data_IF_595438995169
#
_entry.id   IF_595438995169
#
_cell.length_a   1.000
_cell.length_b   1.000
_cell.length_c   1.000
_cell.angle_alpha   90.00
_cell.angle_beta   90.00
_cell.angle_gamma   90.00
#
_symmetry.space_group_name_H-M   'P 1'
#
loop_
_entity.id
_entity.type
_entity.pdbx_description
1 polymer ?
#
# COMPACT_ATOMS: atom_id res chain seq x y z
N UNK A 1 -21.97 6.39 -11.75
CA UNK A 1 -21.95 7.13 -11.31
C UNK A 1 -20.98 8.33 -12.08
N UNK A 2 -21.17 9.39 -12.66
CA UNK A 2 -20.71 10.15 -13.64
C UNK A 2 -19.35 10.24 -13.75
N UNK A 3 -18.10 10.14 -14.25
CA UNK A 3 -16.89 10.83 -13.34
C UNK A 3 -15.82 9.32 -12.59
N UNK A 4 -16.60 8.15 -12.21
CA UNK A 4 -16.05 7.85 -11.27
C UNK A 4 -15.20 6.00 -12.15
N UNK A 5 -14.56 5.81 -12.10
CA UNK A 5 -13.57 4.32 -12.69
C UNK A 5 -14.26 3.34 -11.76
N UNK A 6 -15.12 2.50 -13.14
CA UNK A 6 -15.57 1.07 -12.30
C UNK A 6 -14.50 0.11 -12.71
N UNK A 7 -13.95 -0.85 -11.71
CA UNK A 7 -12.59 -1.76 -11.71
C UNK A 7 -13.30 -3.19 -11.22
N UNK A 8 -13.70 -3.83 -12.68
CA UNK A 8 -14.11 -5.03 -11.88
C UNK A 8 -13.25 -5.71 -12.71
N UNK A 9 -12.15 -5.67 -12.89
CA UNK A 9 -11.08 -7.01 -13.64
C UNK A 9 -9.19 -6.75 -13.74
N UNK A 10 -8.55 -7.49 -13.54
CA UNK A 10 -7.05 -7.30 -13.73
C UNK A 10 -7.06 -6.20 -14.96
N UNK A 11 -8.07 -6.03 -16.33
CA UNK A 11 -7.50 -5.03 -17.26
C UNK A 11 -8.04 -3.85 -17.10
N UNK A 12 -8.93 -3.62 -16.19
CA UNK A 12 -9.29 -2.56 -15.61
C UNK A 12 -8.15 -1.85 -14.73
N UNK A 13 -7.86 -2.49 -13.98
CA UNK A 13 -7.07 -2.13 -12.77
C UNK A 13 -5.74 -1.28 -13.79
N UNK A 14 -5.12 -2.67 -14.24
CA UNK A 14 -4.37 -1.74 -14.96
C UNK A 14 -4.41 -0.38 -15.90
N UNK A 15 -5.55 -0.41 -16.60
CA UNK A 15 -5.89 0.63 -17.53
C UNK A 15 -5.98 1.44 -16.30
N UNK A 16 -6.70 1.25 -15.61
CA UNK A 16 -7.05 2.24 -14.44
C UNK A 16 -5.47 3.04 -13.63
N UNK A 17 -4.69 1.98 -13.58
CA UNK A 17 -3.20 2.34 -12.94
C UNK A 17 -2.85 3.21 -14.61
N UNK A 18 -2.54 2.80 -15.18
CA UNK A 18 -1.73 3.51 -16.50
C UNK A 18 -2.52 4.86 -16.96
N UNK A 19 -3.66 5.12 -16.60
CA UNK A 19 -4.25 6.49 -16.70
C UNK A 19 -3.68 7.33 -15.93
N UNK A 20 -3.66 7.00 -14.57
CA UNK A 20 -3.26 7.90 -13.11
C UNK A 20 -1.49 8.09 -13.56
N UNK A 21 -0.79 7.29 -13.85
CA UNK A 21 0.31 7.35 -14.21
C UNK A 21 0.97 8.10 -15.62
N UNK A 22 -0.25 7.74 -16.09
CA UNK A 22 -0.12 8.73 -17.47
C UNK A 22 -0.99 10.35 -16.80
N UNK A 23 -0.96 11.03 -16.22
CA UNK A 23 -1.31 12.35 -15.52
C UNK A 23 -2.94 12.33 -14.77
N UNK A 24 -3.89 11.25 -14.99
CA UNK A 24 -5.34 11.38 -14.55
C UNK A 24 -5.46 11.31 -12.90
N UNK A 25 -4.18 11.71 -12.43
CA UNK A 25 -3.88 11.28 -11.19
C UNK A 25 -5.15 11.64 -9.78
N UNK A 26 -5.85 12.70 -10.55
CA UNK A 26 -6.96 13.02 -9.45
C UNK A 26 -8.57 12.33 -9.87
N UNK A 27 -8.31 11.29 -10.70
CA UNK A 27 -9.55 10.33 -11.47
C UNK A 27 -10.34 9.51 -9.94
N UNK A 28 -11.37 9.67 -9.40
CA UNK A 28 -11.98 8.23 -8.71
C UNK A 28 -12.57 6.93 -9.11
N UNK A 29 -11.90 6.15 -8.68
CA UNK A 29 -12.42 4.61 -8.78
C UNK A 29 -13.04 3.72 -7.75
N UNK A 30 -13.83 2.68 -8.35
CA UNK A 30 -14.36 2.10 -7.09
C UNK A 30 -14.22 0.45 -7.31
N UNK A 31 -14.00 -0.54 -6.77
CA UNK A 31 -14.07 -1.83 -7.18
C UNK A 31 -15.47 -2.88 -7.27
N UNK A 32 -15.57 -2.93 -8.98
CA UNK A 32 -16.65 -3.82 -8.61
C UNK A 32 -16.84 -5.62 -8.92
N UNK A 33 -15.53 -5.53 -8.54
CA UNK A 33 -15.18 -7.57 -8.16
C UNK A 33 -14.31 -7.50 -7.36
N UNK A 34 -13.50 -8.85 -6.81
CA UNK A 34 -12.47 -8.91 -6.00
C UNK A 34 -11.52 -8.86 -7.65
N UNK A 35 -10.35 -8.41 -7.46
CA UNK A 35 -8.81 -8.46 -8.17
C UNK A 35 -7.58 -9.35 -7.53
N UNK A 36 -7.41 -10.43 -8.39
CA UNK A 36 -6.49 -10.88 -8.28
C UNK A 36 -5.06 -10.36 -9.76
N UNK A 37 -4.13 -9.62 -8.50
CA UNK A 37 -3.30 -9.50 -9.72
C UNK A 37 -2.10 -10.10 -9.45
N UNK A 38 -2.16 -11.29 -9.05
CA UNK A 38 -1.16 -12.55 -9.01
C UNK A 38 0.15 -12.09 -8.37
N UNK A 39 1.07 -12.21 -10.12
CA UNK A 39 2.29 -11.21 -9.49
C UNK A 39 2.63 -9.99 -10.90
N UNK A 40 1.48 -9.77 -11.50
CA UNK A 40 1.87 -8.36 -11.70
C UNK A 40 1.70 -7.53 -10.56
N UNK A 41 2.73 -6.85 -10.85
CA UNK A 41 3.43 -5.19 -9.76
C UNK A 41 2.69 -3.96 -10.53
N UNK A 42 1.68 -4.23 -11.26
CA UNK A 42 1.24 -3.08 -11.19
C UNK A 42 0.84 -2.22 -10.30
N UNK A 43 1.37 -0.77 -10.09
CA UNK A 43 1.26 0.13 -9.19
C UNK A 43 0.35 1.35 -9.39
N UNK A 44 -0.58 1.86 -8.42
CA UNK A 44 -0.93 3.17 -8.95
C UNK A 44 -0.26 4.49 -8.35
N UNK A 45 0.02 5.64 -9.59
CA UNK A 45 0.66 6.33 -8.84
C UNK A 45 2.56 6.32 -9.08
N UNK A 46 3.00 7.84 -9.50
CA UNK A 46 4.43 7.68 -9.47
C UNK A 46 4.93 9.15 -9.42
N UNK A 47 6.33 8.75 -9.15
CA UNK A 47 6.58 10.21 -8.02
C UNK A 47 6.22 11.37 -8.44
N UNK A 48 6.20 12.28 -9.57
CA UNK A 48 6.23 13.08 -10.15
C UNK A 48 4.48 13.32 -10.24
N UNK A 49 3.80 12.38 -11.03
CA UNK A 49 2.28 11.85 -10.58
C UNK A 49 1.35 11.34 -9.25
N UNK A 50 1.52 11.56 -8.39
CA UNK A 50 0.90 10.47 -7.15
C UNK A 50 -0.80 10.80 -7.18
N UNK A 51 -0.97 9.22 -6.84
CA UNK A 51 -2.58 9.44 -6.74
C UNK A 51 -3.22 9.98 -5.73
N UNK A 52 -4.29 10.95 -6.56
CA UNK A 52 -4.61 12.32 -5.49
C UNK A 52 -6.57 11.84 -5.11
N UNK A 53 -6.95 10.97 -6.35
CA UNK A 53 -8.09 10.76 -6.18
C UNK A 53 -8.69 9.64 -5.42
N UNK A 54 -10.00 9.04 -4.91
CA UNK A 54 -10.51 8.25 -4.30
C UNK A 54 -10.74 7.19 -4.76
N UNK A 55 -9.90 5.67 -3.98
CA UNK A 55 -10.25 4.62 -4.31
C UNK A 55 -10.98 4.19 -3.45
N UNK A 56 -12.17 3.12 -4.06
CA UNK A 56 -13.22 2.85 -2.87
C UNK A 56 -13.06 1.49 -3.06
N UNK A 57 -12.46 0.51 -2.15
CA UNK A 57 -12.75 -1.24 -2.54
C UNK A 57 -14.04 -1.51 -2.61
N UNK A 58 -15.06 -0.64 -1.61
CA UNK A 58 -15.98 -1.57 -1.66
C UNK A 58 -16.30 -2.13 -0.82
N UNK A 59 -15.86 -2.97 -0.61
CA UNK A 59 -15.36 -4.14 0.34
C UNK A 59 -14.78 -5.48 -0.24
N UNK A 60 -14.24 -5.27 -1.59
CA UNK A 60 -13.89 -6.30 -2.00
C UNK A 60 -12.26 -6.67 -1.99
N UNK A 61 -11.69 -7.77 -2.91
CA UNK A 61 -10.44 -8.00 -1.97
C UNK A 61 -9.42 -7.59 -3.23
N UNK A 62 -8.07 -7.59 -3.39
CA UNK A 62 -7.08 -7.34 -3.68
C UNK A 62 -6.10 -8.31 -3.28
N UNK A 63 -6.16 -9.49 -4.25
CA UNK A 63 -4.63 -10.53 -3.79
C UNK A 63 -3.44 -10.16 -4.51
N UNK A 64 -2.50 -10.47 -4.11
CA UNK A 64 -0.57 -10.28 -4.82
C UNK A 64 -0.37 -11.58 -4.24
N UNK A 65 0.48 -11.83 -5.09
CA UNK A 65 1.39 -12.69 -5.58
C UNK A 65 2.80 -12.08 -5.83
N UNK A 66 3.51 -11.10 -5.10
CA UNK A 66 4.27 -9.76 -5.62
C UNK A 66 5.73 -10.60 -5.06
N UNK A 67 6.89 -10.86 -6.47
CA UNK A 67 8.37 -11.17 -5.90
C UNK A 67 9.14 -10.20 -6.36
N UNK A 68 10.16 -9.61 -5.71
CA UNK A 68 11.06 -8.73 -5.92
C UNK A 68 10.68 -7.39 -6.32
N UNK A 69 9.82 -7.48 -4.95
CA UNK A 69 9.02 -6.14 -5.16
C UNK A 69 9.62 -5.14 -5.62
N UNK A 70 9.59 -4.12 -6.34
CA UNK A 70 10.45 -3.09 -6.52
C UNK A 70 10.86 -1.74 -5.37
N UNK A 71 11.24 -0.73 -5.27
CA UNK A 71 11.63 0.43 -4.47
C UNK A 71 10.34 0.85 -4.18
N UNK A 72 9.73 1.43 -2.88
CA UNK A 72 8.19 1.87 -2.61
C UNK A 72 7.49 1.14 -3.19
N UNK A 73 7.40 -0.24 -2.95
CA UNK A 73 6.06 -0.82 -3.52
C UNK A 73 5.02 -0.65 -2.46
N UNK A 74 3.75 -1.40 -3.73
CA UNK A 74 2.59 -0.63 -2.70
C UNK A 74 1.46 -1.09 -3.86
N UNK A 75 0.13 -0.73 -3.19
CA UNK A 75 -0.88 -0.99 -4.19
C UNK A 75 -1.18 0.51 -5.16
N UNK A 76 -0.50 1.63 -3.96
CA UNK A 76 -0.23 2.83 -4.53
C UNK A 76 1.45 3.03 -4.19
N UNK A 77 1.97 3.36 -5.25
CA UNK A 77 3.45 3.54 -5.15
C UNK A 77 4.06 4.34 -4.44
N UNK A 78 2.74 5.99 -5.46
CA UNK A 78 2.81 7.30 -4.47
C UNK A 78 1.36 7.96 -4.76
N UNK A 79 1.66 8.40 -3.93
CA UNK A 79 -0.46 8.70 -2.91
C UNK A 79 -0.30 9.87 -1.95
N UNK A 80 -1.32 11.28 -2.44
CA UNK A 80 -1.72 11.96 -1.70
C UNK A 80 -3.38 12.46 -2.01
N UNK A 81 -3.50 11.00 -1.59
CA UNK A 81 -5.47 10.93 -1.62
C UNK A 81 -5.98 10.05 -0.69
N UNK A 82 -6.66 9.16 -1.17
CA UNK A 82 -7.79 8.01 0.15
C UNK A 82 -8.07 7.06 -1.06
N UNK A 83 -7.81 6.02 -0.09
CA UNK A 83 -8.12 4.43 -0.32
C UNK A 83 -9.01 3.96 0.93
N UNK A 84 -9.88 3.64 0.74
CA UNK A 84 -10.65 3.01 1.57
C UNK A 84 -11.57 1.36 0.86
N UNK A 85 -12.15 1.07 2.29
CA UNK A 85 -13.11 0.00 2.23
C UNK A 85 -12.62 -1.21 1.12
N UNK A 86 -10.98 -1.80 1.63
CA UNK A 86 -10.17 -2.42 1.24
C UNK A 86 -9.78 -3.90 2.12
N UNK A 87 -10.00 -4.78 1.38
CA UNK A 87 -9.25 -5.92 1.95
C UNK A 87 -8.04 -6.15 0.47
N UNK A 88 -6.57 -6.01 1.41
CA UNK A 88 -5.37 -7.04 0.65
C UNK A 88 -4.96 -7.99 1.10
N UNK A 89 -4.84 -9.27 0.20
CA UNK A 89 -4.56 -10.62 0.80
C UNK A 89 -3.10 -10.96 0.01
N UNK A 90 -2.23 -11.90 0.29
CA UNK A 90 -1.38 -12.38 -0.25
C UNK A 90 -0.40 -12.53 -0.05
N UNK A 91 0.93 -12.41 -1.11
CA UNK A 91 2.14 -12.92 -0.55
C UNK A 91 3.08 -11.42 -1.36
N UNK A 92 3.97 -11.01 -0.51
CA UNK A 92 4.56 -10.05 -0.91
C UNK A 92 6.08 -10.24 -0.77
N UNK A 93 7.40 -10.71 -1.69
CA UNK A 93 8.60 -10.79 -1.06
C UNK A 93 9.44 -9.23 -1.69
N UNK A 94 10.09 -9.02 -0.89
CA UNK A 94 11.40 -7.55 -1.43
C UNK A 94 12.78 -7.48 -1.08
N UNK A 95 13.54 -7.38 -1.98
CA UNK A 95 14.72 -6.90 -1.67
C UNK A 95 15.35 -5.57 -1.48
N UNK A 96 14.09 -4.90 -1.39
CA UNK A 96 14.38 -3.72 -2.01
C UNK A 96 14.01 -2.71 -0.93
N UNK A 97 14.46 -1.32 -0.76
CA UNK A 97 13.22 -0.76 0.47
C UNK A 97 12.10 -0.37 0.15
N UNK A 98 11.49 0.25 1.17
CA UNK A 98 10.14 0.89 1.41
C UNK A 98 9.03 -0.28 1.21
N UNK A 99 9.28 -1.53 1.02
CA UNK A 99 8.34 -2.69 1.05
C UNK A 99 6.42 -2.45 1.90
N UNK A 100 5.82 -2.57 1.22
CA UNK A 100 4.43 -2.38 1.71
C UNK A 100 3.49 -2.95 1.18
N UNK A 101 2.29 -3.01 1.60
CA UNK A 101 0.83 -3.92 1.03
C UNK A 101 0.11 -2.80 0.19
N UNK A 102 -0.30 -1.52 1.05
CA UNK A 102 -1.03 -0.55 0.36
C UNK A 102 -0.82 -0.02 0.23
N UNK A 103 0.35 1.69 0.30
CA UNK A 103 0.87 2.81 0.16
C UNK A 103 2.45 2.21 0.36
N UNK A 104 3.44 2.54 -0.85
CA UNK A 104 4.99 2.42 -1.19
C UNK A 104 5.02 4.08 -0.23
N UNK A 105 4.68 4.98 -0.53
CA UNK A 105 5.26 6.52 0.05
C UNK A 105 3.73 7.23 -0.05
N UNK A 106 3.31 7.65 0.69
CA UNK A 106 2.62 8.73 1.42
C UNK A 106 3.73 10.33 0.96
N UNK A 107 2.23 11.06 -0.55
CA UNK A 107 3.93 11.78 -1.09
C UNK A 107 3.71 13.55 -0.33
N UNK A 108 5.03 14.19 -0.16
CA UNK A 108 4.20 15.63 0.59
C UNK A 108 3.10 16.42 -0.31
N UNK A 109 2.84 16.21 -1.48
CA UNK A 109 2.23 17.01 -2.18
C UNK A 109 0.64 17.18 -1.48
N UNK A 110 0.48 16.39 -0.47
CA UNK A 110 -1.07 15.97 -0.18
C UNK A 110 -1.07 15.17 1.17
N UNK A 111 -2.24 15.42 2.28
CA UNK A 111 -2.59 14.08 2.63
C UNK A 111 -3.17 12.47 2.37
N UNK A 112 -2.37 11.61 3.09
CA UNK A 112 -2.81 10.61 2.78
C UNK A 112 -3.89 10.00 3.57
N UNK A 113 -4.70 9.36 3.03
CA UNK A 113 -6.03 8.78 4.02
C UNK A 113 -6.41 7.21 3.80
N UNK A 114 -5.83 6.31 4.79
CA UNK A 114 -6.44 4.56 4.68
C UNK A 114 -7.41 4.73 5.96
N UNK A 115 -8.79 4.11 4.98
CA UNK A 115 -9.75 4.11 5.88
C UNK A 115 -10.33 2.74 5.47
N UNK A 116 -10.70 1.89 6.55
CA UNK A 116 -11.18 0.93 6.76
C UNK A 116 -11.03 -0.39 5.49
N UNK A 117 -9.45 -0.73 5.94
CA UNK A 117 -8.42 -1.65 5.56
C UNK A 117 -8.43 -2.86 6.55
N UNK A 118 -8.55 -3.99 5.60
CA UNK A 118 -8.30 -5.36 6.36
C UNK A 118 -7.06 -5.08 5.31
N UNK A 119 -5.96 -6.33 5.98
CA UNK A 119 -4.88 -6.73 5.21
C UNK A 119 -4.01 -7.81 5.92
N UNK A 120 -3.90 -8.78 5.46
CA UNK A 120 -3.51 -10.16 5.92
C UNK A 120 -2.41 -10.87 4.82
N UNK A 121 -1.71 -9.80 4.23
CA UNK A 121 -0.56 -10.27 3.57
C UNK A 121 0.81 -10.69 4.01
N UNK A 122 1.40 -12.24 3.53
CA UNK A 122 2.38 -12.31 4.25
C UNK A 122 3.87 -11.21 3.49
N UNK A 123 4.54 -10.60 4.29
CA UNK A 123 5.51 -9.70 3.22
C UNK A 123 6.86 -10.46 4.04
N UNK A 124 8.14 -11.10 2.93
CA UNK A 124 9.69 -11.55 3.14
C UNK A 124 9.73 -10.61 2.62
N UNK A 125 10.61 -9.92 3.82
CA UNK A 125 11.84 -8.79 3.96
C UNK A 125 13.21 -8.76 3.65
N UNK A 126 14.22 -8.88 2.71
CA UNK A 126 15.15 -9.42 2.72
C UNK A 126 16.52 -8.23 2.51
N UNK A 127 15.92 -6.97 2.99
CA UNK A 127 16.61 -6.00 2.11
C UNK A 127 17.98 -5.38 3.50
N UNK A 128 17.78 -5.96 4.39
CA UNK A 128 19.00 -5.36 5.67
C UNK A 128 18.68 -4.28 6.19
N UNK A 129 19.41 -3.57 5.78
CA UNK A 129 19.97 -2.04 6.70
C UNK A 129 19.08 -1.32 5.98
N UNK A 130 18.31 -0.28 6.61
CA UNK A 130 17.33 1.11 6.05
C UNK A 130 16.33 0.53 4.93
N UNK A 131 15.52 -0.23 5.65
CA UNK A 131 14.54 -1.02 5.20
C UNK A 131 13.85 0.01 4.81
N UNK A 132 12.93 0.46 6.01
CA UNK A 132 11.56 1.16 6.34
C UNK A 132 10.05 0.94 5.55
N UNK A 133 10.38 -0.48 5.70
CA UNK A 133 9.23 -1.48 5.45
C UNK A 133 7.82 -1.53 6.66
N UNK A 134 6.93 -1.09 5.91
CA UNK A 134 5.28 -1.33 6.76
C UNK A 134 3.96 -2.25 6.46
N UNK A 135 3.57 -2.67 7.29
CA UNK A 135 2.52 -3.50 6.86
C UNK A 135 1.91 -2.78 5.90
N UNK A 136 1.34 -1.46 6.09
CA UNK A 136 -0.24 -0.80 5.30
C UNK A 136 1.12 0.41 4.30
N UNK A 137 1.86 1.38 4.77
CA UNK A 137 2.54 2.25 4.62
C UNK A 137 3.89 1.97 4.83
N UNK A 138 4.69 2.04 3.42
CA UNK A 138 6.71 2.24 4.13
C UNK A 138 6.96 3.51 4.47
N UNK A 139 6.76 4.59 3.85
CA UNK A 139 7.39 5.44 3.86
C UNK A 139 6.32 6.86 3.74
N UNK A 140 6.26 7.40 4.90
CA UNK A 140 5.49 8.91 5.03
C UNK A 140 6.20 10.12 4.89
N UNK A 141 6.26 10.72 3.93
CA UNK A 141 6.76 11.99 3.49
C UNK A 141 5.88 13.44 3.86
N UNK A 142 4.88 12.83 2.69
CA UNK A 142 3.16 13.65 3.37
C UNK A 142 3.34 13.37 5.17
N UNK A 143 1.71 14.50 5.28
CA UNK A 143 0.90 13.76 6.53
C UNK A 143 -0.06 12.46 5.71
N UNK A 144 -0.30 11.90 6.81
CA UNK A 144 -1.19 10.94 6.84
C UNK A 144 -2.42 10.36 7.73
N UNK A 145 -3.38 10.43 7.62
CA UNK A 145 -4.76 9.61 8.63
C UNK A 145 -4.83 8.03 8.43
N UNK A 146 -4.49 7.26 9.42
CA UNK A 146 -5.00 5.75 9.08
C UNK A 146 -6.33 5.55 10.28
N UNK A 147 -7.69 5.52 9.81
CA UNK A 147 -8.39 4.93 10.43
C UNK A 147 -9.61 3.57 9.91
N UNK A 148 -9.54 3.27 11.39
CA UNK A 148 -9.76 1.70 11.13
C UNK A 148 -9.51 0.86 10.08
N UNK A 149 -7.90 0.76 10.48
CA UNK A 149 -7.47 -0.02 9.68
C UNK A 149 -6.92 -1.42 10.47
N UNK A 150 -6.51 -2.37 9.74
CA UNK A 150 -6.53 -4.28 10.91
C UNK A 150 -5.47 -4.46 9.50
N UNK A 151 -4.18 -4.85 10.22
CA UNK A 151 -3.43 -5.71 9.86
C UNK A 151 -3.01 -6.85 10.54
N UNK A 152 -3.67 -8.13 9.82
CA UNK A 152 -3.58 -9.43 10.12
C UNK A 152 -2.34 -10.57 9.46
N UNK A 153 -1.27 -9.65 8.81
CA UNK A 153 -0.48 -10.90 8.25
C UNK A 153 0.71 -11.07 8.90
N UNK A 154 1.69 -10.70 7.73
CA UNK A 154 3.24 -11.31 8.53
C UNK A 154 4.46 -10.63 7.97
N UNK A 155 5.11 -10.09 9.46
CA UNK A 155 6.84 -9.69 8.34
C UNK A 155 7.72 -10.28 8.67
N UNK A 156 8.35 -10.63 7.71
CA UNK A 156 9.35 -11.77 8.08
C UNK A 156 10.53 -11.07 7.41
N UNK A 157 11.55 -11.09 8.52
CA UNK A 157 12.79 -9.86 8.18
C UNK A 157 14.00 -11.28 7.83
N UNK A 158 15.30 -10.92 7.63
CA UNK A 158 16.48 -11.90 7.67
C UNK A 158 17.71 -11.62 8.80
N UNK A 159 16.87 -10.90 9.74
CA UNK A 159 17.32 -11.19 11.33
C UNK A 159 18.31 -9.63 11.23
N UNK A 160 18.87 -8.98 10.15
CA UNK A 160 19.36 -7.82 9.99
C UNK A 160 18.29 -6.17 9.23
N UNK A 161 17.71 -6.70 8.56
CA UNK A 161 16.09 -6.00 8.27
C UNK A 161 15.90 -4.99 9.54
N UNK A 162 15.98 -3.69 8.80
CA UNK A 162 15.74 -2.65 10.07
C UNK A 162 14.67 -1.45 9.61
N UNK A 163 14.06 -1.03 10.82
CA UNK A 163 13.35 0.27 9.80
C UNK A 163 12.03 -0.03 9.54
N UNK A 164 11.16 -1.34 10.59
CA UNK A 164 10.32 -1.45 10.27
C UNK A 164 9.44 -1.54 10.80
N UNK A 165 7.81 -0.97 10.98
CA UNK A 165 6.62 -0.81 11.46
C UNK A 165 5.41 -1.43 10.79
N UNK A 166 4.64 -2.22 11.77
CA UNK A 166 3.37 -3.00 11.45
C UNK A 166 1.99 -2.12 10.77
N UNK A 167 2.22 -0.92 10.78
CA UNK A 167 1.24 0.20 9.64
C UNK A 167 2.53 0.68 9.02
N UNK A 168 3.07 1.57 9.64
CA UNK A 168 4.13 2.47 9.13
C UNK A 168 5.64 2.35 9.51
N UNK A 169 6.43 2.18 8.11
CA UNK A 169 8.05 1.85 8.19
C UNK A 169 8.35 3.26 8.56
N UNK A 170 8.39 4.32 7.75
CA UNK A 170 9.28 5.00 8.34
C UNK A 170 8.19 6.60 7.97
N UNK A 171 8.43 7.67 9.10
CA UNK A 171 7.70 8.55 9.04
C UNK A 171 8.33 10.02 8.97
N UNK A 172 8.30 10.88 8.17
CA UNK A 172 8.88 12.53 8.18
C UNK A 172 7.60 13.21 8.63
N UNK A 173 6.60 12.49 7.86
CA UNK A 173 5.11 13.09 8.17
C UNK A 173 4.69 13.30 9.82
N UNK A 174 3.36 14.49 9.30
CA UNK A 174 2.57 14.25 10.75
C UNK A 174 1.30 13.31 10.57
N UNK A 175 1.32 12.11 11.56
CA UNK A 175 0.43 11.18 11.17
C UNK A 175 -0.35 10.89 12.45
N UNK A 176 -1.42 10.36 11.97
CA UNK A 176 -2.92 10.23 12.95
C UNK A 176 -3.15 8.59 12.65
N UNK A 177 -3.34 7.93 13.91
CA UNK A 177 -3.53 6.67 13.92
C UNK A 177 -4.95 6.20 14.68
N UNK A 178 -5.95 6.38 14.20
CA UNK A 178 -7.31 6.17 15.17
C UNK A 178 -7.96 4.87 14.61
N UNK A 179 -8.37 4.42 16.35
CA UNK A 179 -8.86 2.70 15.75
C UNK A 179 -8.41 1.86 14.81
N UNK A 180 -6.99 1.54 15.26
CA UNK A 180 -6.08 0.87 13.92
C UNK A 180 -6.01 -0.40 14.99
N UNK A 181 -5.55 -1.77 14.65
CA UNK A 181 -5.58 -3.05 14.94
C UNK A 181 -4.49 -3.94 14.58
N UNK A 182 -3.25 -3.94 14.90
CA UNK A 182 -2.43 -4.94 14.95
C UNK A 182 -2.66 -6.23 15.65
N UNK A 183 -3.09 -7.49 14.85
CA UNK A 183 -2.77 -8.81 15.39
C UNK A 183 -1.84 -9.79 14.31
N UNK A 184 -1.34 -8.97 13.38
CA UNK A 184 -0.42 -10.14 12.68
C UNK A 184 1.11 -10.18 13.72
N UNK A 185 2.27 -10.61 12.66
CA UNK A 185 3.20 -11.56 13.65
C UNK A 185 4.15 -10.61 13.07
N UNK A 186 5.48 -10.53 13.73
CA UNK A 186 6.92 -9.97 13.43
C UNK A 186 7.93 -10.60 14.02
N UNK A 187 9.10 -11.47 12.51
CA UNK A 187 9.81 -11.93 13.24
C UNK A 187 11.02 -11.44 11.87
N UNK A 188 12.17 -11.90 12.81
CA UNK A 188 13.35 -11.87 11.45
C UNK A 188 13.64 -10.51 11.52
N UNK A 189 12.98 -9.29 12.41
CA UNK A 189 13.75 -8.18 12.51
C UNK A 189 14.54 -7.51 13.39
N UNK A 190 15.94 -6.76 13.17
CA UNK A 190 16.54 -6.30 14.05
C UNK A 190 15.73 -4.86 14.54
N UNK A 191 16.08 -4.88 15.98
CA UNK A 191 15.66 -4.21 16.73
C UNK A 191 17.02 -3.12 17.35
N UNK A 192 17.04 -2.28 16.81
CA UNK A 192 17.48 -1.41 17.09
C UNK A 192 17.18 -0.46 18.40
#
# INVERSE_FOLDING_TARGET
VDGVYQIGSLEDYKAFAELVNNGESSSNAVLTADIDLGEDATMIGVVDKPYTGVFDGQGHVVSIAWKDAVFDCGLFQYMAGTVRNLHVTGTLQSVNQHPSTVVGRAHSRGGTFIENIYCDVEMTITKGYDTGGGGIMAFAEGNYKMQNVVFAGKMIGDNVTEHCGGFVGWSDGKGEIDNCLFVGEVSGMAFN
#
